data_IF_553965613835
#
_entry.id   IF_553965613835
#
_cell.length_a   1.000
_cell.length_b   1.000
_cell.length_c   1.000
_cell.angle_alpha   90.00
_cell.angle_beta   90.00
_cell.angle_gamma   90.00
#
_symmetry.space_group_name_H-M   'P 1'
#
loop_
_entity.id
_entity.type
_entity.pdbx_description
1 polymer ?
#
# COMPACT_ATOMS: atom_id res chain seq x y z
N UNK A 1 -50.92 -12.16 5.65
CA UNK A 1 -50.69 -12.60 4.57
C UNK A 1 -49.67 -11.16 4.49
N UNK A 2 -48.34 -10.90 3.62
CA UNK A 2 -47.45 -10.39 3.23
C UNK A 2 -46.89 -8.91 3.47
N UNK A 3 -46.05 -8.61 3.25
CA UNK A 3 -45.06 -8.55 1.93
C UNK A 3 -43.61 -8.39 2.90
N UNK A 4 -42.36 -9.25 2.78
CA UNK A 4 -41.13 -8.84 2.77
C UNK A 4 -40.95 -8.10 1.88
N UNK A 5 -40.57 -7.25 2.03
CA UNK A 5 -39.31 -6.38 1.10
C UNK A 5 -38.16 -7.02 0.99
N UNK A 6 -38.55 -7.16 -0.30
CA UNK A 6 -37.05 -7.85 -0.87
C UNK A 6 -36.15 -7.09 -1.47
N UNK A 7 -34.64 -6.90 -0.55
CA UNK A 7 -33.73 -5.95 -1.03
C UNK A 7 -33.25 -6.50 -2.14
N UNK A 8 -33.30 -5.63 -3.21
CA UNK A 8 -32.39 -6.52 -4.52
C UNK A 8 -30.60 -6.06 -4.35
N UNK A 9 -30.53 -6.36 -3.69
CA UNK A 9 -28.61 -6.35 -3.98
C UNK A 9 -28.43 -6.70 -5.07
N UNK A 10 -27.67 -5.97 -6.22
CA UNK A 10 -27.49 -6.07 -7.51
C UNK A 10 -26.36 -6.01 -7.32
N UNK A 11 -25.70 -7.64 -6.77
CA UNK A 11 -24.40 -7.88 -6.94
C UNK A 11 -23.73 -7.76 -8.50
N UNK A 12 -23.20 -6.90 -8.96
CA UNK A 12 -22.13 -6.56 -9.99
C UNK A 12 -21.16 -8.17 -10.15
N UNK A 13 -21.59 -8.79 -10.71
CA UNK A 13 -20.72 -10.48 -10.98
C UNK A 13 -19.58 -9.64 -12.08
N UNK A 14 -18.85 -9.22 -11.70
CA UNK A 14 -17.25 -8.71 -12.25
C UNK A 14 -16.80 -10.57 -13.11
N UNK A 15 -17.61 -10.21 -14.28
CA UNK A 15 -17.03 -11.58 -15.39
C UNK A 15 -15.34 -11.57 -14.81
N UNK A 16 -15.09 -12.74 -14.93
CA UNK A 16 -13.97 -13.35 -14.61
C UNK A 16 -13.25 -13.19 -15.88
N UNK A 17 -12.85 -11.65 -15.98
CA UNK A 17 -11.93 -11.47 -17.69
C UNK A 17 -10.75 -12.63 -17.43
N UNK A 18 -10.33 -13.46 -18.42
CA UNK A 18 -9.44 -14.29 -18.84
C UNK A 18 -7.99 -13.35 -17.55
N UNK A 19 -7.72 -14.07 -16.67
CA UNK A 19 -6.69 -13.78 -16.18
C UNK A 19 -4.89 -13.74 -16.64
N UNK A 20 -5.30 -12.34 -17.94
CA UNK A 20 -3.69 -12.44 -18.02
C UNK A 20 -3.40 -12.66 -16.99
N UNK A 21 -2.20 -12.97 -16.80
CA UNK A 21 -0.89 -12.78 -16.06
C UNK A 21 -0.54 -11.39 -15.91
N UNK A 22 -0.76 -10.03 -15.59
CA UNK A 22 -0.16 -9.26 -15.94
C UNK A 22 0.91 -8.74 -15.22
N UNK A 23 1.96 -9.36 -15.40
CA UNK A 23 3.28 -8.96 -15.08
C UNK A 23 3.43 -7.81 -14.31
N UNK A 24 3.19 -7.94 -13.23
CA UNK A 24 3.83 -6.43 -12.18
C UNK A 24 5.02 -5.68 -12.65
N UNK A 25 4.48 -4.23 -12.50
CA UNK A 25 5.43 -3.37 -13.27
C UNK A 25 6.13 -2.91 -11.85
N UNK A 26 5.79 -3.71 -10.47
CA UNK A 26 6.30 -3.03 -9.37
C UNK A 26 7.49 -4.29 -8.92
N UNK A 27 7.24 -5.30 -9.31
CA UNK A 27 7.71 -6.43 -8.83
C UNK A 27 9.53 -6.41 -8.90
N UNK A 28 10.23 -5.86 -8.06
CA UNK A 28 11.64 -5.86 -8.26
C UNK A 28 11.99 -4.86 -7.85
N UNK A 29 10.90 -3.93 -7.61
CA UNK A 29 11.44 -2.36 -7.12
C UNK A 29 11.43 -2.24 -5.76
N UNK A 30 12.18 -1.22 -5.32
CA UNK A 30 12.43 -0.69 -3.87
C UNK A 30 12.24 0.62 -3.87
N UNK A 31 11.02 0.79 -2.48
CA UNK A 31 10.55 2.56 -2.88
C UNK A 31 11.08 2.58 -1.31
N UNK A 32 11.64 4.11 -0.91
CA UNK A 32 11.52 4.58 0.07
C UNK A 32 10.52 5.45 0.32
N UNK A 33 9.51 5.78 1.59
CA UNK A 33 8.70 6.53 1.69
C UNK A 33 8.85 6.85 3.38
N UNK A 34 8.27 8.12 3.25
CA UNK A 34 7.65 8.82 4.48
C UNK A 34 5.85 8.53 4.83
N UNK A 35 5.98 8.76 5.97
CA UNK A 35 4.48 8.68 6.41
C UNK A 35 4.31 9.62 7.42
N UNK A 36 3.11 10.23 7.80
CA UNK A 36 2.37 11.36 8.55
C UNK A 36 1.20 11.42 9.01
N UNK A 37 0.82 10.90 10.03
CA UNK A 37 -1.25 11.48 10.27
C UNK A 37 -1.58 12.10 9.30
N UNK A 38 -2.81 11.84 8.27
CA UNK A 38 -3.37 12.35 7.26
C UNK A 38 -4.18 13.45 8.07
N UNK A 39 -4.96 13.31 9.40
CA UNK A 39 -5.78 14.66 9.74
C UNK A 39 -4.87 15.19 10.95
N UNK A 40 -4.30 14.04 11.58
CA UNK A 40 -3.47 15.23 12.66
C UNK A 40 -2.29 15.99 12.68
N UNK A 41 -1.21 15.32 11.72
CA UNK A 41 0.05 15.80 10.89
C UNK A 41 1.15 14.91 12.23
N UNK A 42 1.95 15.50 13.26
CA UNK A 42 2.68 14.81 13.90
C UNK A 42 4.27 14.72 13.21
N UNK A 43 5.04 13.63 13.65
CA UNK A 43 5.66 13.33 13.49
C UNK A 43 5.58 12.65 12.29
N UNK A 44 6.88 12.85 11.14
CA UNK A 44 7.52 11.33 10.08
C UNK A 44 7.54 10.53 10.39
N UNK A 45 7.33 9.33 9.69
CA UNK A 45 7.94 7.55 10.10
C UNK A 45 8.49 7.91 8.87
N UNK A 46 8.96 6.34 8.71
CA UNK A 46 10.18 6.03 7.46
C UNK A 46 10.04 4.62 7.34
N UNK A 47 9.40 4.11 5.76
CA UNK A 47 9.51 2.83 5.43
C UNK A 47 9.79 2.71 4.35
N UNK A 48 10.81 1.22 4.33
CA UNK A 48 10.91 0.75 2.25
C UNK A 48 10.17 -0.51 2.01
N UNK A 49 9.34 -0.45 0.84
CA UNK A 49 8.97 -1.10 0.44
C UNK A 49 9.48 -2.25 -0.42
N UNK A 50 9.64 -3.24 -0.47
CA UNK A 50 10.51 -3.81 -1.95
C UNK A 50 9.02 -4.44 -2.44
N UNK A 51 8.65 -4.55 -3.51
CA UNK A 51 7.63 -5.21 -4.29
C UNK A 51 8.23 -6.31 -4.54
N UNK A 52 7.93 -7.65 -4.30
CA UNK A 52 8.51 -9.05 -5.05
C UNK A 52 6.69 -9.40 -5.90
N UNK A 53 7.06 -11.05 -6.77
CA UNK A 53 6.15 -11.27 -7.57
C UNK A 53 5.02 -11.10 -7.01
N UNK A 54 4.23 -11.56 -5.74
CA UNK A 54 3.03 -11.74 -5.26
C UNK A 54 2.93 -10.50 -4.12
N UNK A 55 3.72 -10.17 -2.99
CA UNK A 55 3.69 -10.01 -1.43
C UNK A 55 4.51 -8.24 -1.78
N UNK A 56 4.55 -7.86 -0.90
CA UNK A 56 5.33 -6.70 -0.60
C UNK A 56 6.14 -6.89 1.02
N UNK A 57 7.53 -6.82 1.26
CA UNK A 57 8.39 -7.22 1.94
C UNK A 57 8.61 -5.63 2.44
N UNK A 58 7.86 -5.06 3.99
CA UNK A 58 7.94 -3.75 4.55
C UNK A 58 9.50 -3.55 5.14
N UNK A 59 10.62 -2.88 5.09
CA UNK A 59 11.56 -3.13 5.81
C UNK A 59 11.49 -3.11 7.50
N UNK A 60 10.48 -1.86 7.76
CA UNK A 60 10.31 -1.36 9.16
C UNK A 60 9.22 -2.31 9.82
N UNK A 61 8.27 -2.55 9.19
CA UNK A 61 6.57 -3.29 9.93
C UNK A 61 7.51 -5.04 9.67
N UNK A 62 8.10 -5.51 8.42
CA UNK A 62 8.57 -6.59 8.45
C UNK A 62 9.32 -7.06 9.83
N UNK A 63 10.07 -6.08 10.38
CA UNK A 63 11.38 -6.58 11.49
C UNK A 63 9.88 -6.51 12.60
N UNK A 64 8.87 -6.16 12.86
CA UNK A 64 7.81 -6.14 13.68
C UNK A 64 6.71 -7.19 13.51
N UNK A 65 7.28 -7.93 12.95
CA UNK A 65 6.43 -8.99 12.64
C UNK A 65 4.95 -8.89 11.48
N UNK A 66 5.17 -8.15 10.82
CA UNK A 66 4.00 -7.80 9.85
C UNK A 66 4.52 -8.74 8.57
N UNK A 67 3.29 -9.51 7.67
CA UNK A 67 3.06 -10.10 6.75
C UNK A 67 2.79 -9.48 5.72
N UNK A 68 2.61 -9.99 4.43
CA UNK A 68 1.49 -8.46 3.36
C UNK A 68 0.47 -9.92 3.04
N UNK A 69 -0.33 -9.41 2.49
CA UNK A 69 -1.33 -10.38 1.72
C UNK A 69 -0.55 -9.81 0.39
N UNK A 70 -1.11 -10.92 -0.33
CA UNK A 70 -1.06 -10.38 -1.86
C UNK A 70 -1.21 -9.07 -2.62
N UNK A 71 -0.73 -8.43 -3.14
CA UNK A 71 -0.56 -7.39 -4.15
C UNK A 71 -2.08 -7.36 -5.12
N UNK A 72 -2.71 -6.37 -5.20
CA UNK A 72 -3.46 -6.30 -6.02
C UNK A 72 -3.10 -4.65 -6.92
N UNK A 73 -2.84 -5.07 -8.32
CA UNK A 73 -2.55 -4.26 -8.97
C UNK A 73 -3.41 -3.62 -10.09
N UNK A 74 -3.70 -2.12 -10.20
CA UNK A 74 -4.12 -1.53 -11.62
C UNK A 74 -3.22 -1.08 -12.39
N UNK A 75 -2.89 -0.98 -13.44
CA UNK A 75 -1.82 -0.48 -14.47
C UNK A 75 -3.10 0.12 -15.06
N UNK A 76 -2.28 1.51 -15.59
CA UNK A 76 -2.96 2.26 -16.42
C UNK A 76 -1.43 2.61 -17.03
N UNK A 77 -1.33 3.54 -18.31
CA UNK A 77 -0.42 4.13 -19.27
C UNK A 77 0.96 4.15 -18.15
N UNK A 78 0.99 4.94 -17.51
CA UNK A 78 1.81 5.95 -17.12
C UNK A 78 2.01 5.32 -15.64
N UNK A 79 1.02 4.91 -14.72
CA UNK A 79 0.62 4.87 -13.38
C UNK A 79 0.31 3.43 -13.03
N UNK A 80 0.95 2.79 -11.78
CA UNK A 80 0.40 1.89 -11.37
C UNK A 80 -0.27 1.80 -10.29
N UNK A 81 -1.52 1.74 -9.81
CA UNK A 81 -2.16 1.58 -8.03
C UNK A 81 -2.34 0.03 -8.22
N UNK A 82 -1.99 0.33 -6.66
CA UNK A 82 -1.56 -0.85 -6.19
C UNK A 82 -2.73 -0.81 -4.59
N UNK A 83 -3.00 -2.05 -4.27
CA UNK A 83 -3.44 -2.08 -3.14
C UNK A 83 -3.04 -3.12 -1.97
N UNK A 84 -2.47 -3.32 -0.86
CA UNK A 84 -1.96 -4.56 -0.15
C UNK A 84 -1.72 -4.09 1.26
N UNK A 85 -2.39 -5.59 2.03
CA UNK A 85 -2.62 -5.22 3.27
C UNK A 85 -1.46 -5.81 4.08
N UNK A 86 -0.86 -5.43 5.07
CA UNK A 86 0.24 -5.91 5.98
C UNK A 86 -0.41 -6.42 7.39
N UNK A 87 -0.42 -7.62 7.75
CA UNK A 87 -1.10 -8.05 9.30
C UNK A 87 -0.04 -8.25 10.23
N UNK A 88 -0.64 -8.14 11.60
CA UNK A 88 0.57 -8.06 12.37
C UNK A 88 -0.76 -9.01 13.48
N UNK A 89 -0.67 -10.27 14.34
CA UNK A 89 -1.37 -10.67 15.04
C UNK A 89 -1.19 -9.62 16.61
N UNK A 90 0.06 -9.48 16.81
CA UNK A 90 -0.06 -8.46 17.56
C UNK A 90 -0.52 -7.13 17.42
N UNK A 91 -0.05 -6.66 16.81
CA UNK A 91 -0.23 -5.57 16.61
C UNK A 91 -1.91 -4.83 15.20
N UNK A 92 -2.26 -5.74 14.99
CA UNK A 92 -3.52 -5.29 14.06
C UNK A 92 -3.01 -5.32 12.28
N UNK A 93 -3.80 -4.39 11.73
CA UNK A 93 -3.55 -4.11 10.09
C UNK A 93 -2.88 -2.78 9.67
N UNK A 94 -2.53 -2.78 8.40
CA UNK A 94 -1.86 -1.54 7.72
C UNK A 94 -2.45 -1.47 6.32
N UNK A 95 -3.98 -1.54 5.89
CA UNK A 95 -4.17 -1.66 4.05
C UNK A 95 -3.52 -0.19 3.46
N UNK A 96 -2.70 -0.06 2.56
CA UNK A 96 -1.98 0.46 1.71
C UNK A 96 -2.65 0.31 0.38
N UNK A 97 -3.37 2.13 0.06
CA UNK A 97 -3.64 2.17 -1.27
C UNK A 97 -2.74 3.31 -1.26
N UNK A 98 -1.78 3.10 -3.04
CA UNK A 98 -0.91 3.84 -3.66
C UNK A 98 -0.90 3.68 -4.83
N UNK A 99 -0.09 4.69 -5.29
CA UNK A 99 -0.18 5.12 -6.45
C UNK A 99 1.49 5.29 -7.14
N UNK A 100 2.34 4.50 -7.88
CA UNK A 100 3.22 4.72 -8.58
C UNK A 100 3.17 5.16 -9.60
N UNK A 101 3.93 6.44 -9.90
CA UNK A 101 4.06 6.88 -11.50
C UNK A 101 5.85 7.74 -11.46
N UNK A 102 6.22 6.76 -12.61
CA UNK A 102 7.93 6.21 -12.58
C UNK A 102 8.29 6.10 -11.53
N UNK A 103 9.54 6.94 -10.86
CA UNK A 103 10.35 6.61 -9.75
C UNK A 103 9.22 7.17 -8.59
N UNK A 104 8.33 7.97 -8.43
CA UNK A 104 7.42 8.53 -7.71
C UNK A 104 6.23 7.38 -7.05
N UNK A 105 6.42 7.56 -5.47
CA UNK A 105 4.94 6.85 -5.03
C UNK A 105 4.54 7.30 -3.73
N UNK A 106 2.78 7.64 -3.88
CA UNK A 106 2.18 8.08 -2.77
C UNK A 106 1.19 7.32 -2.98
N UNK A 107 0.53 7.49 -1.52
CA UNK A 107 -0.88 6.98 -1.27
C UNK A 107 -1.35 7.33 0.35
N UNK A 108 -2.18 6.51 0.45
CA UNK A 108 -2.75 6.20 2.02
C UNK A 108 -2.39 5.08 2.78
N UNK A 109 -2.71 4.77 4.16
CA UNK A 109 -2.89 3.90 4.77
C UNK A 109 -3.23 3.26 5.88
N UNK A 110 -4.32 2.94 5.68
CA UNK A 110 -5.13 2.57 6.87
C UNK A 110 -5.27 1.82 7.47
N UNK A 111 -4.33 2.38 9.37
CA UNK A 111 -3.97 1.65 9.94
C UNK A 111 -5.24 1.24 11.15
N UNK A 112 -5.31 -0.16 11.38
CA UNK A 112 -6.58 -0.80 12.30
C UNK A 112 -5.66 -1.00 13.96
N UNK A 113 -5.87 -0.80 14.88
CA UNK A 113 -5.13 -1.26 15.62
C UNK A 113 -5.77 -3.05 16.46
N UNK A 114 -5.32 -3.83 17.15
CA UNK A 114 -5.73 -4.79 17.36
C UNK A 114 -7.47 -4.86 18.47
N UNK A 115 -7.47 -3.61 18.82
CA UNK A 115 -9.03 -2.81 19.50
C UNK A 115 -9.99 -2.02 17.89
N UNK A 116 -9.40 -2.30 17.13
CA UNK A 116 -10.34 -1.89 15.67
C UNK A 116 -10.32 -0.21 15.94
N UNK A 117 -9.58 0.21 16.36
CA UNK A 117 -9.30 1.88 15.96
C UNK A 117 -8.56 1.89 14.90
N UNK A 118 -9.87 3.34 14.35
CA UNK A 118 -8.49 3.54 13.09
C UNK A 118 -7.77 4.95 13.14
N UNK A 119 -6.61 5.07 12.35
CA UNK A 119 -5.88 6.33 11.67
C UNK A 119 -5.25 5.86 10.34
N UNK A 120 -5.40 7.22 10.12
CA UNK A 120 -5.51 7.40 8.48
C UNK A 120 -3.81 8.01 8.47
N UNK A 121 -3.01 7.48 7.85
CA UNK A 121 -1.47 7.78 7.02
C UNK A 121 -1.92 8.32 6.01
N UNK A 122 -1.36 9.90 5.67
CA UNK A 122 -0.95 9.82 4.09
C UNK A 122 0.92 9.19 4.01
N UNK A 123 0.91 9.27 2.93
CA UNK A 123 2.73 8.73 2.85
C UNK A 123 3.02 8.77 1.22
N UNK A 124 3.81 9.35 1.14
CA UNK A 124 4.88 10.13 -0.20
C UNK A 124 6.43 9.87 0.00
N UNK A 125 7.34 9.25 -1.36
CA UNK A 125 8.34 8.92 -1.65
C UNK A 125 8.58 8.38 -2.56
N UNK A 126 9.77 7.86 -3.03
CA UNK A 126 10.61 7.46 -4.79
C UNK A 126 11.45 6.47 -4.17
N UNK A 127 11.71 6.37 -5.44
CA UNK A 127 12.50 4.62 -5.50
C UNK A 127 13.69 4.89 -4.39
N UNK A 128 14.15 3.98 -3.68
CA UNK A 128 15.20 3.50 -2.97
C UNK A 128 16.67 4.33 -3.71
N UNK A 129 16.92 3.60 -4.72
CA UNK A 129 17.89 4.34 -5.10
C UNK A 129 17.83 6.13 -5.47
N UNK A 130 16.73 6.55 -5.88
CA UNK A 130 16.72 7.88 -5.40
C UNK A 130 16.98 8.56 -4.25
N UNK A 131 16.08 7.95 -3.94
CA UNK A 131 15.98 8.39 -2.30
C UNK A 131 17.22 8.54 -1.46
N UNK A 132 18.44 7.68 -1.45
CA UNK A 132 19.50 7.15 -1.18
C UNK A 132 20.57 8.37 -2.02
N UNK A 133 20.40 8.37 -3.51
CA UNK A 133 20.86 9.56 -3.42
C UNK A 133 21.27 11.18 -3.67
N UNK A 134 19.44 11.79 -3.00
CA UNK A 134 19.20 12.57 -2.53
C UNK A 134 19.68 12.65 -0.82
N UNK A 135 20.00 11.53 -0.03
CA UNK A 135 20.48 11.66 1.19
C UNK A 135 21.69 11.90 1.05
N UNK A 136 22.47 11.59 0.19
CA UNK A 136 24.23 11.76 0.22
C UNK A 136 24.33 12.88 -0.18
N UNK A 137 23.64 13.94 -1.20
CA UNK A 137 23.96 15.28 -1.73
C UNK A 137 23.65 16.04 -0.32
N UNK A 138 22.68 15.76 0.47
CA UNK A 138 22.25 16.49 1.39
C UNK A 138 23.54 16.37 2.43
N UNK A 139 24.10 15.43 2.76
CA UNK A 139 25.23 15.02 3.62
C UNK A 139 26.76 15.39 3.31
N UNK A 140 27.24 15.57 1.69
CA UNK A 140 28.04 16.25 1.34
C UNK A 140 28.08 17.64 1.20
N UNK A 141 27.07 18.40 1.83
CA UNK A 141 26.82 19.96 1.88
C UNK A 141 27.30 20.97 3.31
#
# INVERSE_FOLDING_TARGET
MKYFKTLLVLVALFTIGTVNAQTSRLTGKSYTFVMKDAVNGGEETFDQFTFEADKVVSDAFGKKGFTSSKILEKQSVNTTNFEVTLNSAAEGTRLYRGRVDGSAIDGTIIVTDKSGNQVTYAFRGMLTEDWNKAMEMKQGK
#
